data_IF_871068640304
#
_entry.id   IF_871068640304
#
_cell.length_a   1.000
_cell.length_b   1.000
_cell.length_c   1.000
_cell.angle_alpha   90.00
_cell.angle_beta   90.00
_cell.angle_gamma   90.00
#
_symmetry.space_group_name_H-M   'P 1'
#
loop_
_entity.id
_entity.type
_entity.pdbx_description
1 polymer ?
#
# COMPACT_ATOMS: atom_id res chain seq x y z
N UNK A 1 -38.39 -7.47 -8.90
CA UNK A 1 -38.08 -6.96 -7.71
C UNK A 1 -36.79 -6.85 -7.60
N UNK A 2 -36.14 -6.39 -8.93
CA UNK A 2 -34.48 -5.65 -8.87
C UNK A 2 -34.18 -4.80 -7.60
N UNK A 3 -33.53 -5.95 -7.09
CA UNK A 3 -32.41 -5.36 -6.33
C UNK A 3 -30.73 -4.22 -6.89
N UNK A 4 -31.21 -3.01 -6.37
CA UNK A 4 -29.83 -2.46 -7.26
C UNK A 4 -28.76 -2.48 -5.69
N UNK A 5 -27.90 -3.06 -6.01
CA UNK A 5 -26.95 -3.16 -5.32
C UNK A 5 -26.00 -1.35 -5.23
N UNK A 6 -26.43 -0.82 -3.75
CA UNK A 6 -25.83 0.36 -3.82
C UNK A 6 -24.27 0.26 -3.90
N UNK A 7 -23.81 1.03 -4.74
CA UNK A 7 -22.00 0.68 -4.76
C UNK A 7 -21.91 1.83 -3.87
N UNK A 8 -21.41 1.25 -2.60
CA UNK A 8 -21.01 2.38 -1.50
C UNK A 8 -19.62 2.54 -1.70
N UNK A 9 -19.28 4.20 -2.44
CA UNK A 9 -18.25 4.73 -2.49
C UNK A 9 -17.73 5.19 -1.26
N UNK A 10 -16.45 4.21 -0.80
CA UNK A 10 -15.87 4.30 -0.15
C UNK A 10 -15.02 5.50 -0.17
N UNK A 11 -15.01 6.67 0.72
CA UNK A 11 -14.62 7.82 0.31
C UNK A 11 -12.87 7.09 0.86
N UNK A 12 -11.90 7.51 -0.18
CA UNK A 12 -10.99 6.83 -0.41
C UNK A 12 -10.06 8.16 0.64
N UNK A 13 -10.07 7.74 1.83
CA UNK A 13 -9.21 9.37 2.71
C UNK A 13 -8.14 8.70 2.29
N UNK A 14 -6.56 9.46 1.66
CA UNK A 14 -5.56 9.12 1.08
C UNK A 14 -4.99 9.91 2.88
N UNK A 15 -4.28 8.78 2.87
CA UNK A 15 -2.95 9.03 4.12
C UNK A 15 -2.28 10.26 3.67
N UNK A 16 -2.27 11.25 4.21
CA UNK A 16 -1.42 12.48 4.40
C UNK A 16 0.27 11.99 4.56
N UNK A 17 -0.05 11.45 5.66
CA UNK A 17 1.30 10.90 6.27
C UNK A 17 2.14 9.56 5.52
N UNK A 18 1.38 8.92 4.74
CA UNK A 18 1.92 7.84 3.27
C UNK A 18 2.79 9.16 2.15
N UNK A 19 1.70 10.18 2.33
CA UNK A 19 2.26 11.17 0.90
C UNK A 19 3.88 12.24 1.47
N UNK A 20 3.59 12.23 2.28
CA UNK A 20 5.24 13.01 3.63
C UNK A 20 6.28 12.23 2.85
N UNK A 21 5.85 10.83 3.71
CA UNK A 21 6.90 10.20 3.37
C UNK A 21 7.65 9.54 1.82
N UNK A 22 6.59 9.41 1.29
CA UNK A 22 6.92 9.33 -0.21
C UNK A 22 7.67 10.14 -0.67
N UNK A 23 7.19 12.10 -0.66
CA UNK A 23 7.88 13.33 -0.67
C UNK A 23 9.66 13.29 0.03
N UNK A 24 9.47 12.86 0.84
CA UNK A 24 10.76 12.30 1.74
C UNK A 24 11.85 11.28 0.83
N UNK A 25 11.10 10.35 0.92
CA UNK A 25 12.17 9.48 -0.24
C UNK A 25 12.67 9.77 -1.37
N UNK A 26 11.50 10.60 -2.37
CA UNK A 26 11.77 11.36 -3.74
C UNK A 26 13.06 12.24 -3.63
N UNK A 27 12.50 13.54 -2.64
CA UNK A 27 13.95 14.80 -2.23
C UNK A 27 15.38 13.71 -2.05
N UNK A 28 15.19 12.70 -1.20
CA UNK A 28 16.47 11.78 -0.86
C UNK A 28 16.88 11.40 -2.06
N UNK A 29 16.41 10.59 -3.04
CA UNK A 29 16.94 10.09 -3.80
C UNK A 29 17.38 11.34 -5.14
N UNK A 30 16.92 11.88 -4.67
CA UNK A 30 17.41 13.73 -6.15
C UNK A 30 18.22 14.25 -5.21
N UNK A 31 18.60 14.14 -3.73
CA UNK A 31 19.91 14.86 -3.31
C UNK A 31 21.16 13.85 -3.53
N UNK A 32 20.98 12.67 -3.71
CA UNK A 32 21.68 11.38 -4.31
C UNK A 32 22.13 11.47 -5.31
N UNK A 33 21.43 12.28 -6.15
CA UNK A 33 21.56 12.71 -7.74
C UNK A 33 21.06 11.82 -8.73
N UNK A 34 20.05 11.35 -8.18
CA UNK A 34 19.08 10.34 -9.44
C UNK A 34 18.07 11.09 -9.62
N UNK A 35 17.56 11.30 -10.47
CA UNK A 35 16.69 12.33 -11.47
C UNK A 35 15.29 12.39 -10.91
N UNK A 36 14.45 13.26 -10.48
CA UNK A 36 12.88 13.26 -10.06
C UNK A 36 12.30 12.61 -10.66
N UNK A 37 12.34 12.27 -11.68
CA UNK A 37 11.48 11.30 -12.59
C UNK A 37 11.78 9.70 -12.31
N UNK A 38 12.89 9.49 -12.14
CA UNK A 38 13.54 7.99 -11.62
C UNK A 38 12.65 7.85 -10.75
N UNK A 39 13.29 8.74 -9.33
CA UNK A 39 13.30 8.55 -7.64
C UNK A 39 11.46 8.44 -7.68
N UNK A 40 10.54 9.05 -8.78
CA UNK A 40 9.41 8.95 -8.51
C UNK A 40 8.91 7.53 -9.11
N UNK A 41 9.21 7.01 -9.84
CA UNK A 41 9.03 5.65 -10.17
C UNK A 41 9.22 4.45 -9.62
N UNK A 42 10.63 4.65 -9.35
CA UNK A 42 11.24 3.99 -8.08
C UNK A 42 10.74 3.87 -6.58
N UNK A 43 9.97 4.50 -6.21
CA UNK A 43 9.34 4.90 -4.96
C UNK A 43 7.80 4.08 -4.97
N UNK A 44 7.39 4.66 -6.47
CA UNK A 44 5.91 4.11 -6.93
C UNK A 44 6.26 2.61 -7.00
N UNK A 45 6.96 1.99 -7.56
CA UNK A 45 7.11 0.51 -7.95
C UNK A 45 7.44 -0.24 -6.37
N UNK A 46 7.89 0.42 -5.39
CA UNK A 46 8.24 -0.32 -4.10
C UNK A 46 7.10 0.05 -3.41
N UNK A 47 6.11 0.69 -3.35
CA UNK A 47 4.90 1.19 -3.07
C UNK A 47 4.23 -0.11 -3.24
N UNK A 48 4.11 -0.18 -4.86
CA UNK A 48 3.12 -1.69 -5.05
C UNK A 48 3.51 -2.80 -5.13
N UNK A 49 4.81 -2.94 -5.18
CA UNK A 49 5.51 -4.18 -4.60
C UNK A 49 5.11 -4.34 -3.09
N UNK A 50 5.24 -3.71 -2.16
CA UNK A 50 4.90 -4.22 -0.76
C UNK A 50 3.27 -4.03 -0.67
N UNK A 51 2.41 -3.28 -1.35
CA UNK A 51 0.79 -3.94 -1.24
C UNK A 51 0.52 -5.31 -2.08
N UNK A 52 1.43 -5.46 -3.28
CA UNK A 52 1.29 -7.18 -3.62
C UNK A 52 1.80 -7.93 -2.75
N UNK A 53 3.01 -7.92 -2.02
CA UNK A 53 3.26 -8.81 -1.22
C UNK A 53 2.30 -8.72 0.39
N UNK A 54 1.68 -7.88 0.24
CA UNK A 54 1.01 -7.87 1.72
C UNK A 54 -0.13 -8.69 1.43
N UNK A 55 -1.03 -8.34 0.15
CA UNK A 55 -2.04 -9.69 0.49
C UNK A 55 -1.33 -10.53 0.06
N UNK A 56 -0.60 -11.22 0.05
CA UNK A 56 -0.32 -12.66 -0.37
C UNK A 56 0.56 -13.23 0.96
N UNK A 57 0.91 -12.58 2.19
CA UNK A 57 1.08 -12.74 3.43
C UNK A 57 0.11 -12.23 3.91
N UNK A 58 -1.14 -11.95 4.31
CA UNK A 58 -2.79 -12.20 4.41
C UNK A 58 -3.02 -13.40 4.38
N UNK A 59 -2.84 -14.38 3.07
CA UNK A 59 -3.57 -15.78 2.77
C UNK A 59 -2.28 -16.85 3.57
N UNK A 60 -1.29 -16.67 4.02
CA UNK A 60 -0.75 -17.52 5.28
C UNK A 60 -1.13 -17.36 6.35
N UNK A 61 -2.01 -16.59 7.19
CA UNK A 61 -2.66 -15.99 8.39
C UNK A 61 -3.77 -16.57 8.58
N UNK A 62 -4.57 -17.52 7.51
CA UNK A 62 -6.16 -18.27 7.76
C UNK A 62 -5.82 -18.94 8.24
N UNK A 63 -4.71 -20.07 8.39
CA UNK A 63 -4.63 -21.23 8.81
C UNK A 63 -4.08 -21.69 10.18
N UNK A 64 -3.50 -20.41 10.70
CA UNK A 64 -3.21 -20.33 12.55
C UNK A 64 -3.83 -19.82 13.15
N UNK A 65 -5.28 -20.89 13.16
CA UNK A 65 -6.10 -20.34 14.61
C UNK A 65 -6.69 -22.08 14.64
N UNK A 66 -5.98 -22.86 15.36
CA UNK A 66 -6.52 -22.64 16.97
C UNK A 66 -5.37 -23.87 17.60
N UNK A 67 -4.74 -23.10 18.90
CA UNK A 67 -3.68 -23.86 19.91
C UNK A 67 -4.13 -23.50 21.07
N UNK A 68 -6.12 -23.50 21.46
CA UNK A 68 -6.16 -23.70 22.83
C UNK A 68 -5.66 -24.49 23.47
N UNK A 69 -4.69 -24.11 24.43
CA UNK A 69 -3.55 -24.82 26.04
C UNK A 69 -5.15 -24.20 26.64
N UNK A 70 -5.95 -25.34 27.35
CA UNK A 70 -6.86 -25.76 28.41
C UNK A 70 -6.10 -26.54 29.45
#
# INVERSE_FOLDING_TARGET
MSQTATATERESVMDTALLDEVVHWVKTLTSVGVSPDCAATLTTEILLATSESADEFGEYSEDMEEFDEE
#
